data_IF_357974798957
#
_entry.id   IF_357974798957
#
_cell.length_a   1.000
_cell.length_b   1.000
_cell.length_c   1.000
_cell.angle_alpha   90.00
_cell.angle_beta   90.00
_cell.angle_gamma   90.00
#
_symmetry.space_group_name_H-M   'P 1'
#
loop_
_entity.id
_entity.type
_entity.pdbx_description
1 polymer ?
#
# COMPACT_ATOMS: atom_id res chain seq x y z
N UNK A 1 18.47 -8.11 22.80
CA UNK A 1 17.54 -7.39 22.09
C UNK A 1 16.63 -8.37 22.58
N UNK A 2 15.43 -8.05 22.83
CA UNK A 2 14.08 -8.64 22.99
C UNK A 2 13.30 -9.08 21.95
N UNK A 3 12.42 -10.11 22.12
CA UNK A 3 12.29 -10.29 20.67
C UNK A 3 11.16 -9.67 20.32
N UNK A 4 10.53 -9.73 19.02
CA UNK A 4 9.33 -8.93 18.66
C UNK A 4 8.23 -10.25 18.79
N UNK A 5 7.43 -9.60 19.40
CA UNK A 5 6.07 -10.63 19.39
C UNK A 5 5.39 -10.69 18.04
N UNK A 6 5.07 -11.50 17.55
CA UNK A 6 4.52 -12.63 16.19
C UNK A 6 3.10 -11.94 15.54
N UNK A 7 2.33 -11.41 17.22
CA UNK A 7 1.15 -11.62 17.32
C UNK A 7 0.34 -9.66 15.97
N UNK A 8 1.19 -9.07 15.93
CA UNK A 8 0.72 -7.96 15.01
C UNK A 8 1.14 -8.39 13.51
N UNK A 9 1.27 -8.85 13.16
CA UNK A 9 1.62 -9.30 11.33
C UNK A 9 0.40 -9.47 10.96
N UNK A 10 -0.69 -10.03 11.69
CA UNK A 10 -2.09 -10.40 10.99
C UNK A 10 -3.19 -9.49 10.32
N UNK A 11 -3.30 -7.93 11.05
CA UNK A 11 -4.03 -7.22 10.52
C UNK A 11 -3.68 -6.10 9.46
N UNK A 12 -3.69 -5.97 8.37
CA UNK A 12 -4.21 -4.90 7.28
C UNK A 12 -4.91 -3.89 8.31
N UNK A 13 -4.82 -3.03 8.81
CA UNK A 13 -5.09 -1.74 9.80
C UNK A 13 -4.49 -0.70 8.90
N UNK A 14 -5.10 0.15 7.69
CA UNK A 14 -4.78 1.75 8.21
C UNK A 14 -4.95 2.18 9.28
N UNK A 15 -4.44 2.27 10.30
CA UNK A 15 -4.50 3.67 11.49
C UNK A 15 -4.72 5.30 10.84
N UNK A 16 -5.89 5.65 10.92
CA UNK A 16 -6.64 6.63 11.19
C UNK A 16 -6.95 6.98 12.01
N UNK A 17 -6.37 7.91 12.96
CA UNK A 17 -6.79 8.73 13.95
C UNK A 17 -5.30 9.15 15.04
N UNK A 18 -5.15 10.43 15.38
CA UNK A 18 -4.28 10.95 15.97
C UNK A 18 -3.71 10.16 17.60
N UNK A 19 -2.42 9.45 17.43
CA UNK A 19 -1.71 8.85 18.67
C UNK A 19 -0.52 8.34 18.61
N UNK A 20 0.29 9.35 18.89
CA UNK A 20 2.00 9.36 18.89
C UNK A 20 3.02 9.40 20.16
N UNK A 21 4.23 8.85 19.81
CA UNK A 21 4.96 8.91 21.00
C UNK A 21 6.22 8.67 20.34
N UNK A 22 7.43 8.89 20.18
CA UNK A 22 7.80 10.50 20.26
C UNK A 22 8.56 10.75 18.93
N UNK A 23 8.12 11.01 17.88
CA UNK A 23 8.71 12.51 16.73
C UNK A 23 6.92 13.27 16.56
N UNK A 24 6.03 13.62 17.78
CA UNK A 24 5.92 14.60 18.24
C UNK A 24 4.72 15.09 17.25
N UNK A 25 4.04 14.97 15.88
CA UNK A 25 3.25 15.59 15.47
C UNK A 25 3.49 16.28 14.30
N UNK A 26 4.45 15.65 13.71
CA UNK A 26 4.41 16.64 11.84
C UNK A 26 4.62 15.60 10.75
N UNK A 27 3.65 14.53 10.50
CA UNK A 27 3.41 14.09 9.40
C UNK A 27 1.59 13.88 9.49
N UNK A 28 1.02 14.92 9.45
CA UNK A 28 -0.18 14.83 8.46
C UNK A 28 -0.36 15.14 6.99
N UNK A 29 -1.84 14.35 6.64
CA UNK A 29 -1.87 14.55 5.39
C UNK A 29 -0.78 13.68 4.80
N UNK A 30 -0.25 12.56 5.08
CA UNK A 30 0.19 11.86 4.05
C UNK A 30 -0.57 9.94 3.80
N UNK A 31 -0.25 9.55 2.44
CA UNK A 31 -0.44 8.65 2.31
C UNK A 31 0.95 7.59 1.78
N UNK A 32 0.98 6.19 2.22
CA UNK A 32 1.87 5.68 1.97
C UNK A 32 0.94 4.12 1.57
N UNK A 33 2.10 3.66 0.13
CA UNK A 33 1.85 2.37 -0.45
C UNK A 33 3.14 1.70 -0.70
N UNK A 34 3.03 0.62 -0.14
CA UNK A 34 3.95 -0.11 -0.47
C UNK A 34 3.94 -0.98 -1.61
N UNK A 35 5.03 -1.36 -2.88
CA UNK A 35 4.80 -2.64 -4.21
C UNK A 35 4.56 -3.72 -3.29
N UNK A 36 4.91 -4.10 -2.14
CA UNK A 36 5.11 -5.32 -1.49
C UNK A 36 4.64 -5.30 0.11
N UNK A 37 4.13 -6.22 0.99
CA UNK A 37 4.28 -6.51 2.19
C UNK A 37 6.01 -6.98 2.68
N UNK A 38 6.58 -6.36 4.17
CA UNK A 38 7.55 -6.52 4.01
C UNK A 38 8.30 -7.70 4.17
N UNK A 39 9.47 -7.77 4.22
CA UNK A 39 10.04 -9.41 4.07
C UNK A 39 9.80 -9.94 2.41
N UNK A 40 9.40 -9.56 1.94
CA UNK A 40 9.01 -10.06 0.22
C UNK A 40 9.20 -9.24 -0.73
N UNK A 41 10.31 -9.72 -1.96
CA UNK A 41 10.90 -9.11 -2.83
C UNK A 41 9.44 -9.09 -4.27
N UNK A 42 9.42 -7.59 -4.17
CA UNK A 42 8.74 -7.09 -4.74
C UNK A 42 8.81 -7.47 -6.70
N UNK A 43 7.45 -7.91 -7.61
CA UNK A 43 7.98 -8.55 -8.58
C UNK A 43 8.16 -7.64 -9.43
N UNK A 44 9.17 -7.91 -10.83
CA UNK A 44 9.24 -6.90 -11.76
C UNK A 44 9.32 -7.83 -12.95
N UNK A 45 9.25 -7.50 -14.32
CA UNK A 45 9.73 -7.78 -15.42
C UNK A 45 10.45 -7.13 -16.31
N UNK A 46 11.08 -7.52 -17.86
CA UNK A 46 11.73 -6.45 -18.37
C UNK A 46 10.85 -5.00 -18.50
N UNK A 47 9.42 -5.44 -18.95
CA UNK A 47 8.47 -4.01 -18.63
C UNK A 47 8.76 -3.26 -18.12
N UNK A 48 8.51 -3.52 -16.28
CA UNK A 48 9.21 -2.60 -15.51
C UNK A 48 8.13 -3.88 -14.22
N UNK A 49 8.17 -2.82 -13.36
CA UNK A 49 7.48 -2.95 -11.95
C UNK A 49 6.02 -3.24 -12.17
N UNK A 50 4.76 -4.42 -11.81
CA UNK A 50 3.81 -4.91 -11.87
C UNK A 50 3.00 -3.77 -10.61
N UNK A 51 3.21 -3.51 -9.98
CA UNK A 51 3.10 -2.45 -8.94
C UNK A 51 2.60 -1.25 -9.77
N UNK A 52 3.85 -0.98 -10.64
CA UNK A 52 4.00 1.10 -11.29
C UNK A 52 2.49 0.62 -12.15
N UNK A 53 2.96 -0.82 -13.22
CA UNK A 53 1.81 -0.51 -14.15
C UNK A 53 0.36 -1.18 -13.65
N UNK A 54 -0.12 -1.50 -12.17
CA UNK A 54 -1.26 -1.32 -11.79
C UNK A 54 -1.56 -0.26 -11.57
N UNK A 55 -0.48 0.37 -10.82
CA UNK A 55 -0.90 2.01 -10.50
C UNK A 55 -1.52 2.89 -11.67
N UNK A 56 -0.59 3.01 -12.94
CA UNK A 56 -1.13 3.70 -13.75
C UNK A 56 -1.84 3.69 -14.39
N UNK A 57 -2.64 2.09 -14.46
CA UNK A 57 -3.80 1.73 -14.99
C UNK A 57 -4.69 2.20 -14.27
N UNK A 58 -4.85 2.25 -12.85
CA UNK A 58 -6.21 2.19 -11.99
C UNK A 58 -5.50 3.62 -12.53
N UNK A 59 -5.06 4.50 -12.38
CA UNK A 59 -5.03 6.30 -12.25
C UNK A 59 -5.63 6.60 -13.48
N UNK A 60 -5.12 5.92 -14.66
CA UNK A 60 -5.72 6.26 -15.83
C UNK A 60 -7.16 6.35 -15.93
N UNK A 61 -8.05 4.93 -15.69
CA UNK A 61 -9.18 4.55 -15.28
C UNK A 61 -9.67 5.28 -14.82
N UNK A 62 -9.54 6.14 -13.24
CA UNK A 62 -10.42 6.75 -12.17
C UNK A 62 -9.94 8.31 -12.01
N UNK A 63 -8.88 8.61 -12.68
CA UNK A 63 -8.34 9.84 -11.85
C UNK A 63 -9.65 11.15 -12.26
N UNK A 64 -10.63 10.56 -13.03
CA UNK A 64 -11.48 11.78 -13.12
C UNK A 64 -12.95 10.97 -12.13
N UNK A 65 -13.00 9.98 -11.55
CA UNK A 65 -14.47 9.50 -11.14
C UNK A 65 -13.74 9.26 -9.38
N UNK A 66 -12.81 8.99 -9.07
CA UNK A 66 -12.35 8.78 -7.96
C UNK A 66 -11.60 9.15 -6.95
N UNK A 67 -11.35 9.25 -5.83
CA UNK A 67 -10.74 9.76 -5.11
C UNK A 67 -9.18 8.83 -4.89
N UNK A 68 -7.96 9.32 -4.12
CA UNK A 68 -6.86 8.84 -4.01
C UNK A 68 -7.03 7.52 -3.87
N UNK A 69 -7.54 7.78 -2.69
CA UNK A 69 -7.39 6.41 -1.91
C UNK A 69 -7.83 5.00 -2.42
N UNK A 70 -9.51 5.36 -3.12
CA UNK A 70 -10.18 4.60 -3.82
C UNK A 70 -9.16 4.06 -4.88
N UNK A 71 -8.99 4.82 -5.57
CA UNK A 71 -7.48 4.63 -6.54
C UNK A 71 -6.70 3.61 -6.12
N UNK A 72 -5.92 4.03 -5.10
CA UNK A 72 -4.84 3.04 -4.56
C UNK A 72 -6.04 1.68 -4.07
N UNK A 73 -6.52 1.22 -3.73
CA UNK A 73 -7.65 0.23 -3.26
C UNK A 73 -7.56 -0.45 -4.62
N UNK A 74 -8.27 0.33 -5.97
CA UNK A 74 -8.34 -0.59 -7.07
C UNK A 74 -6.95 -1.10 -7.44
N UNK A 75 -5.86 -0.29 -7.53
CA UNK A 75 -4.56 -0.77 -7.56
C UNK A 75 -4.29 -2.03 -6.84
N UNK A 76 -4.83 -2.62 -5.71
CA UNK A 76 -4.22 -3.65 -4.63
C UNK A 76 -5.25 -4.86 -5.45
N UNK A 77 -6.54 -4.49 -5.86
CA UNK A 77 -7.50 -5.56 -6.21
C UNK A 77 -7.05 -6.05 -7.73
N UNK A 78 -6.66 -5.35 -8.61
CA UNK A 78 -6.36 -6.18 -10.06
C UNK A 78 -5.15 -7.11 -9.71
N UNK A 79 -4.44 -7.23 -8.33
CA UNK A 79 -3.31 -8.11 -8.01
C UNK A 79 -4.21 -9.02 -7.66
N UNK A 80 -5.65 -9.28 -7.43
CA UNK A 80 -5.98 -10.49 -6.85
C UNK A 80 -6.55 -11.53 -7.92
N UNK A 81 -6.75 -10.87 -9.45
CA UNK A 81 -7.18 -11.79 -10.65
C UNK A 81 -5.90 -12.23 -11.17
N UNK A 82 -5.04 -11.75 -11.14
CA UNK A 82 -3.97 -12.24 -11.69
C UNK A 82 -3.04 -13.75 -11.09
N UNK A 83 -3.21 -14.10 -9.58
CA UNK A 83 -3.19 -15.18 -9.05
C UNK A 83 -3.83 -16.10 -8.83
N UNK A 84 -5.45 -16.17 -10.20
CA UNK A 84 -5.59 -17.41 -10.12
C UNK A 84 -5.36 -17.82 -11.54
#
# INVERSE_FOLDING_TARGET
YPPVNEENVKTGFIEIGNGLLVVENVVRDMIKMWSTVDGIVPYRTECGSYFISSLCDAITEHKATKDVLEILQSTSESRSLQSR
#
